data_IF_573084800405
#
_entry.id   IF_573084800405
#
_cell.length_a   1.000
_cell.length_b   1.000
_cell.length_c   1.000
_cell.angle_alpha   90.00
_cell.angle_beta   90.00
_cell.angle_gamma   90.00
#
_symmetry.space_group_name_H-M   'P 1'
#
loop_
_entity.id
_entity.type
_entity.pdbx_description
1 polymer ?
#
# COMPACT_ATOMS: atom_id res chain seq x y z
N UNK A 1 -20.91 24.56 34.27
CA UNK A 1 -21.97 23.56 34.12
C UNK A 1 -21.56 22.13 34.96
N UNK A 2 -22.61 21.98 35.88
CA UNK A 2 -22.75 20.74 36.57
C UNK A 2 -22.31 19.26 35.66
N UNK A 3 -22.14 18.30 36.72
CA UNK A 3 -21.89 16.94 35.86
C UNK A 3 -23.06 16.56 35.52
N UNK A 4 -24.05 16.68 35.98
CA UNK A 4 -25.99 16.36 34.94
C UNK A 4 -25.76 16.97 34.12
N UNK A 5 -25.48 18.24 34.21
CA UNK A 5 -25.64 18.56 32.08
C UNK A 5 -24.79 18.11 31.39
N UNK A 6 -23.29 17.77 31.84
CA UNK A 6 -22.21 17.41 31.00
C UNK A 6 -23.38 16.04 30.66
N UNK A 7 -23.37 14.93 31.43
CA UNK A 7 -23.84 13.46 30.91
C UNK A 7 -25.22 13.84 30.03
N UNK A 8 -26.30 14.47 30.10
CA UNK A 8 -27.05 14.94 29.54
C UNK A 8 -27.23 15.21 28.32
N UNK A 9 -25.70 16.07 28.08
CA UNK A 9 -24.91 16.63 26.30
C UNK A 9 -24.57 15.57 25.98
N UNK A 10 -24.00 14.67 27.00
CA UNK A 10 -22.92 12.93 25.87
C UNK A 10 -24.39 12.15 25.88
N UNK A 11 -25.26 12.49 26.59
CA UNK A 11 -26.33 11.28 26.13
C UNK A 11 -27.21 12.06 24.77
N UNK A 12 -27.40 13.24 24.44
CA UNK A 12 -28.20 13.93 23.50
C UNK A 12 -26.97 13.57 22.57
N UNK A 13 -26.02 14.06 22.62
CA UNK A 13 -24.96 13.27 20.92
C UNK A 13 -25.26 12.52 20.75
N UNK A 14 -25.11 11.77 22.21
CA UNK A 14 -25.11 10.16 21.57
C UNK A 14 -26.41 9.58 21.05
N UNK A 15 -27.35 9.43 21.52
CA UNK A 15 -28.79 9.44 21.15
C UNK A 15 -29.14 9.99 19.83
N UNK A 16 -28.70 11.23 19.60
CA UNK A 16 -28.63 11.39 18.19
C UNK A 16 -27.62 10.83 16.89
N UNK A 17 -26.48 10.79 17.25
CA UNK A 17 -25.76 10.40 16.22
C UNK A 17 -26.24 8.87 16.51
N UNK A 18 -26.98 8.30 17.19
CA UNK A 18 -27.34 6.82 16.83
C UNK A 18 -28.42 6.53 16.17
N UNK A 19 -29.48 7.51 16.36
CA UNK A 19 -30.83 7.98 15.42
C UNK A 19 -30.46 8.22 13.90
N UNK A 20 -29.47 9.25 13.92
CA UNK A 20 -29.04 9.55 12.64
C UNK A 20 -27.94 8.97 11.82
N UNK A 21 -27.60 7.62 12.26
CA UNK A 21 -26.41 6.88 12.10
C UNK A 21 -26.43 6.21 10.42
N UNK A 22 -27.39 6.00 9.46
CA UNK A 22 -27.35 5.53 8.70
C UNK A 22 -27.68 6.93 7.65
N UNK A 23 -28.25 8.60 7.85
CA UNK A 23 -28.43 9.20 7.34
C UNK A 23 -26.62 10.31 7.03
N UNK A 24 -26.25 9.86 8.22
CA UNK A 24 -25.07 10.43 8.61
C UNK A 24 -23.79 9.96 7.49
N UNK A 25 -23.91 10.07 6.32
CA UNK A 25 -23.12 8.85 5.74
C UNK A 25 -21.85 9.42 5.72
N UNK A 26 -21.57 10.78 6.03
CA UNK A 26 -20.05 10.80 6.60
C UNK A 26 -19.41 10.28 7.39
N UNK A 27 -20.67 9.71 8.66
CA UNK A 27 -20.19 8.99 9.98
C UNK A 27 -19.60 7.46 9.77
N UNK A 28 -20.29 7.08 8.88
CA UNK A 28 -20.14 5.76 7.75
C UNK A 28 -18.53 5.64 7.06
N UNK A 29 -18.56 6.71 6.87
CA UNK A 29 -16.78 7.38 5.84
C UNK A 29 -15.40 7.59 7.06
N UNK A 30 -16.07 7.33 7.91
CA UNK A 30 -15.05 7.80 9.51
C UNK A 30 -14.47 6.94 9.42
N UNK A 31 -13.40 6.29 8.86
CA UNK A 31 -12.33 5.74 9.08
C UNK A 31 -11.30 6.34 7.53
N UNK A 32 -10.61 7.78 7.49
CA UNK A 32 -10.02 8.41 6.72
C UNK A 32 -8.95 7.54 6.61
N UNK A 33 -8.40 6.92 7.58
CA UNK A 33 -6.99 6.12 7.56
C UNK A 33 -6.87 4.92 6.35
N UNK A 34 -8.05 4.07 6.82
CA UNK A 34 -8.63 3.02 5.36
C UNK A 34 -8.77 3.28 4.36
N UNK A 35 -9.88 5.02 3.62
CA UNK A 35 -10.23 5.28 2.59
C UNK A 35 -9.16 5.65 2.08
N UNK A 36 -7.93 6.21 3.01
CA UNK A 36 -6.59 6.60 2.35
C UNK A 36 -5.62 5.43 1.68
N UNK A 37 -5.96 4.50 2.38
CA UNK A 37 -5.48 3.16 2.49
C UNK A 37 -5.97 2.68 1.46
N UNK A 38 -7.34 2.51 1.55
CA UNK A 38 -7.92 2.23 -0.07
C UNK A 38 -7.66 2.57 -1.24
N UNK A 39 -7.60 3.81 -1.19
CA UNK A 39 -7.26 4.71 -2.70
C UNK A 39 -5.97 4.87 -2.88
N UNK A 40 -5.04 5.01 -1.87
CA UNK A 40 -3.72 5.14 -2.10
C UNK A 40 -2.88 3.28 -3.00
N UNK A 41 -3.85 2.27 -2.45
CA UNK A 41 -4.08 0.61 -3.12
C UNK A 41 -3.64 1.39 -4.00
N UNK A 42 -5.36 1.31 -4.84
CA UNK A 42 -5.51 1.34 -6.29
C UNK A 42 -4.77 2.44 -7.45
N UNK A 43 -4.16 3.21 -6.38
CA UNK A 43 -3.23 4.20 -7.70
C UNK A 43 -1.89 4.03 -7.71
N UNK A 44 -1.54 3.14 -6.86
CA UNK A 44 -0.06 2.87 -6.56
C UNK A 44 -0.48 1.70 -7.45
N UNK A 45 -1.58 0.77 -7.29
CA UNK A 45 -1.31 -0.63 -8.48
C UNK A 45 -1.43 0.26 -9.56
N UNK A 46 -2.42 1.28 -10.13
CA UNK A 46 -2.22 1.82 -11.42
C UNK A 46 -0.93 2.34 -11.85
N UNK A 47 -0.31 2.94 -11.20
CA UNK A 47 1.11 3.39 -11.05
C UNK A 47 2.23 2.00 -11.32
N UNK A 48 2.41 0.80 -10.48
CA UNK A 48 3.31 -0.25 -10.68
C UNK A 48 3.13 -0.45 -12.19
N UNK A 49 1.45 -0.74 -12.55
CA UNK A 49 0.96 -1.46 -13.65
C UNK A 49 1.75 -0.37 -14.87
N UNK A 50 1.32 0.59 -14.78
CA UNK A 50 1.72 2.06 -16.02
C UNK A 50 3.89 1.58 -16.71
N UNK A 51 4.08 1.30 -15.06
CA UNK A 51 5.55 1.80 -15.24
C UNK A 51 6.13 -0.19 -15.32
N UNK A 52 5.77 -0.97 -15.33
CA UNK A 52 5.85 -2.57 -15.12
C UNK A 52 7.08 -2.76 -16.25
N UNK A 53 6.99 -2.52 -17.10
CA UNK A 53 8.25 -3.07 -18.00
C UNK A 53 9.48 -2.44 -17.45
N UNK A 54 9.16 -1.09 -17.16
CA UNK A 54 10.82 -0.74 -16.77
C UNK A 54 11.15 -1.00 -15.44
N UNK A 55 9.91 -1.49 -14.56
CA UNK A 55 10.60 -2.06 -13.05
C UNK A 55 10.56 -3.20 -13.67
N UNK A 56 10.31 -4.40 -14.62
CA UNK A 56 10.92 -5.83 -15.19
C UNK A 56 12.25 -5.60 -15.27
N UNK A 57 12.54 -4.47 -16.42
CA UNK A 57 13.94 -3.85 -16.82
C UNK A 57 15.15 -3.82 -15.35
N UNK A 58 14.46 -2.88 -14.87
CA UNK A 58 15.58 -2.66 -13.61
C UNK A 58 15.81 -3.33 -12.39
N UNK A 59 14.76 -4.34 -12.13
CA UNK A 59 14.74 -5.75 -11.12
C UNK A 59 15.41 -6.46 -11.60
N UNK A 60 15.37 -7.51 -13.21
CA UNK A 60 16.33 -8.04 -13.83
C UNK A 60 17.85 -7.26 -13.66
N UNK A 61 18.28 -6.37 -13.32
CA UNK A 61 19.34 -6.04 -13.37
C UNK A 61 20.28 -6.53 -12.05
N UNK A 62 19.11 -6.95 -11.30
CA UNK A 62 19.34 -7.36 -10.06
C UNK A 62 19.19 -8.95 -9.55
N UNK A 63 20.44 -9.68 -9.85
CA UNK A 63 20.28 -11.40 -9.64
C UNK A 63 19.41 -12.19 -8.66
N UNK A 64 19.79 -11.03 -7.05
CA UNK A 64 19.70 -11.49 -5.75
C UNK A 64 18.14 -10.70 -5.53
N UNK A 65 18.08 -9.73 -5.99
CA UNK A 65 16.17 -9.38 -5.41
C UNK A 65 15.49 -10.28 -7.09
N UNK A 66 15.90 -10.80 -8.14
CA UNK A 66 14.58 -11.67 -8.66
C UNK A 66 15.06 -12.73 -7.83
N UNK A 67 15.94 -13.16 -7.09
CA UNK A 67 15.86 -15.00 -6.19
C UNK A 67 14.63 -14.42 -5.49
N UNK A 68 14.72 -12.97 -4.30
CA UNK A 68 14.44 -13.36 -3.57
C UNK A 68 12.72 -12.65 -3.99
N UNK A 69 12.34 -12.06 -5.21
CA UNK A 69 11.29 -11.87 -5.20
C UNK A 69 10.55 -13.43 -5.78
N UNK A 70 10.89 -14.22 -6.44
CA UNK A 70 10.35 -15.79 -6.90
C UNK A 70 10.31 -16.38 -5.62
N UNK A 71 11.65 -16.33 -4.57
CA UNK A 71 11.04 -16.88 -3.36
C UNK A 71 9.76 -16.48 -2.04
N UNK A 72 9.63 -15.06 -2.49
CA UNK A 72 8.38 -14.86 -2.06
C UNK A 72 7.07 -14.71 -2.33
N UNK A 73 6.90 -15.36 -3.88
CA UNK A 73 6.16 -16.03 -3.79
C UNK A 73 5.46 -17.76 -3.69
N UNK A 74 6.26 -18.14 -2.70
CA UNK A 74 6.21 -19.96 -2.59
C UNK A 74 6.81 -19.65 -1.07
N UNK A 75 7.49 -19.06 -0.63
CA UNK A 75 7.95 -19.03 0.90
C UNK A 75 7.77 -18.06 1.63
N UNK A 76 7.48 -18.05 2.37
CA UNK A 76 8.00 -16.52 3.46
C UNK A 76 9.78 -15.70 3.74
N UNK A 77 9.46 -15.09 3.32
CA UNK A 77 11.18 -14.15 3.40
C UNK A 77 11.40 -13.68 4.87
N UNK A 78 12.95 -14.27 5.09
CA UNK A 78 13.39 -14.13 6.84
C UNK A 78 13.51 -12.47 6.77
N UNK A 79 13.39 -11.59 8.01
CA UNK A 79 13.60 -9.92 8.37
C UNK A 79 14.35 -9.32 7.48
N UNK A 80 15.77 -10.09 7.15
CA UNK A 80 17.15 -9.70 6.55
C UNK A 80 16.50 -9.68 5.09
N UNK A 81 16.12 -11.03 4.79
CA UNK A 81 15.58 -10.63 3.39
C UNK A 81 14.72 -9.74 2.97
N UNK A 82 13.70 -9.59 3.53
CA UNK A 82 12.57 -8.66 3.63
C UNK A 82 12.99 -7.06 3.72
N UNK A 83 13.50 -6.87 4.23
CA UNK A 83 14.46 -5.34 4.24
C UNK A 83 15.34 -5.37 3.60
N UNK A 84 16.11 -6.38 3.01
CA UNK A 84 16.97 -5.99 1.35
C UNK A 84 16.07 -5.92 0.44
N UNK A 85 15.14 -7.19 0.35
CA UNK A 85 14.28 -6.39 -1.07
C UNK A 85 13.50 -5.11 -0.82
N UNK A 86 12.96 -4.75 0.23
CA UNK A 86 12.52 -3.49 0.51
C UNK A 86 13.55 -2.11 0.44
N UNK A 87 14.64 -2.61 0.33
CA UNK A 87 15.90 -1.54 -0.19
C UNK A 87 15.98 -1.08 -1.46
N UNK A 88 16.11 -2.76 -2.06
CA UNK A 88 16.31 -2.57 -3.50
C UNK A 88 15.28 -2.07 -4.49
N UNK A 89 13.94 -2.71 -3.84
CA UNK A 89 12.94 -1.66 -4.63
C UNK A 89 12.89 -0.01 -4.38
N UNK A 90 13.27 0.28 -3.12
CA UNK A 90 12.98 1.70 -2.86
C UNK A 90 13.59 2.21 -4.15
N UNK A 91 15.25 1.67 -4.15
CA UNK A 91 16.38 2.47 -4.82
C UNK A 91 15.54 2.23 -6.56
N UNK A 92 15.24 1.25 -7.37
CA UNK A 92 14.50 1.11 -8.08
C UNK A 92 13.25 2.27 -8.56
N UNK A 93 12.46 2.43 -7.51
CA UNK A 93 11.38 3.58 -7.33
C UNK A 93 12.02 4.74 -7.17
N UNK A 94 13.18 4.83 -7.19
CA UNK A 94 14.09 6.35 -7.11
C UNK A 94 14.22 6.40 -8.63
N UNK A 95 14.66 5.69 -9.19
CA UNK A 95 15.21 5.36 -10.57
C UNK A 95 13.79 5.86 -11.53
N UNK A 96 12.87 5.79 -11.03
CA UNK A 96 11.17 5.80 -12.14
C UNK A 96 10.75 6.96 -11.30
N UNK A 97 10.83 8.30 -12.24
CA UNK A 97 10.24 9.70 -11.57
C UNK A 97 9.21 9.89 -11.43
N UNK A 98 7.98 9.12 -12.05
CA UNK A 98 6.76 9.12 -12.00
C UNK A 98 6.07 8.18 -10.29
N UNK A 99 7.39 7.36 -10.02
CA UNK A 99 6.63 6.29 -8.54
C UNK A 99 7.92 7.48 -7.60
N UNK A 100 8.82 7.79 -8.01
CA UNK A 100 9.27 8.91 -6.91
C UNK A 100 8.27 10.14 -6.34
N UNK A 101 7.60 10.78 -7.57
CA UNK A 101 6.88 11.80 -6.99
C UNK A 101 5.65 11.51 -6.70
N UNK A 102 5.00 10.22 -6.86
CA UNK A 102 3.76 9.63 -5.54
C UNK A 102 4.39 9.07 -4.26
N UNK A 103 5.82 9.25 -4.07
CA UNK A 103 6.57 8.66 -3.13
C UNK A 103 6.22 9.51 -1.84
N UNK A 104 6.23 11.13 -2.49
CA UNK A 104 6.43 12.59 -1.81
C UNK A 104 5.37 12.53 -1.03
N UNK A 105 4.15 12.40 -1.58
CA UNK A 105 3.17 12.72 -0.75
C UNK A 105 2.51 11.28 0.28
N UNK A 106 3.35 11.31 1.59
CA UNK A 106 2.13 10.40 2.12
C UNK A 106 3.03 8.81 1.96
N UNK A 107 4.87 8.70 1.81
CA UNK A 107 5.51 7.71 1.48
C UNK A 107 5.46 5.95 3.05
N UNK A 108 4.76 6.69 3.95
CA UNK A 108 4.71 5.88 4.68
C UNK A 108 4.04 4.50 4.64
N UNK A 109 2.81 4.59 3.65
CA UNK A 109 2.38 3.43 3.40
C UNK A 109 2.44 2.97 2.07
N UNK A 110 3.45 3.21 1.60
CA UNK A 110 3.65 2.75 0.18
C UNK A 110 4.54 1.97 -0.04
N UNK A 111 5.24 1.76 0.85
CA UNK A 111 6.35 0.59 0.82
C UNK A 111 6.29 -0.91 0.86
N UNK A 112 5.49 -1.27 2.24
CA UNK A 112 4.42 -2.23 2.68
C UNK A 112 3.21 -2.42 1.46
N UNK A 113 2.90 -1.69 0.49
CA UNK A 113 2.18 -2.13 -0.58
C UNK A 113 3.13 -2.53 -1.61
N UNK A 114 3.80 -2.29 -2.38
CA UNK A 114 4.77 -1.94 -3.10
C UNK A 114 5.85 -3.32 -3.11
N UNK A 115 6.19 -3.88 -1.60
CA UNK A 115 6.95 -5.23 -1.23
C UNK A 115 5.58 -6.53 -1.49
N UNK A 116 4.49 -5.71 -1.63
CA UNK A 116 3.21 -6.86 -1.54
C UNK A 116 2.81 -7.23 -2.85
N UNK A 117 3.01 -5.88 -3.63
CA UNK A 117 2.14 -5.80 -4.90
C UNK A 117 3.10 -6.55 -6.34
N UNK A 118 4.83 -5.58 -5.88
CA UNK A 118 5.46 -6.00 -6.87
C UNK A 118 5.59 -7.43 -7.38
N UNK A 119 5.44 -8.61 -6.38
CA UNK A 119 6.08 -10.06 -6.34
C UNK A 119 4.73 -10.98 -6.80
N UNK A 120 3.56 -9.99 -7.08
CA UNK A 120 2.05 -10.60 -7.15
C UNK A 120 1.85 -10.01 -8.54
N UNK A 121 1.91 -8.99 -8.98
CA UNK A 121 1.87 -8.40 -10.60
C UNK A 121 3.33 -8.81 -11.27
N UNK A 122 4.77 -8.81 -11.17
CA UNK A 122 5.25 -9.35 -11.90
C UNK A 122 5.61 -11.08 -11.98
N UNK A 123 4.95 -11.90 -11.45
CA UNK A 123 5.46 -13.35 -11.49
C UNK A 123 5.06 -13.47 -12.73
N UNK A 124 4.56 -13.63 -14.03
CA UNK A 124 3.77 -13.57 -15.12
C UNK A 124 5.35 -12.66 -16.20
N UNK A 125 5.87 -11.85 -15.77
CA UNK A 125 6.65 -11.27 -16.54
C UNK A 125 8.25 -11.34 -16.19
N UNK A 126 8.39 -12.35 -14.87
CA UNK A 126 9.52 -12.84 -14.81
C UNK A 126 9.66 -14.31 -15.35
N UNK A 127 8.00 -14.96 -15.17
CA UNK A 127 8.21 -15.86 -16.02
C UNK A 127 8.13 -16.80 -17.37
N UNK A 128 8.20 -15.60 -18.19
CA UNK A 128 7.85 -15.18 -19.79
C UNK A 128 9.86 -15.49 -19.99
N UNK A 129 10.55 -15.37 -19.33
CA UNK A 129 12.28 -15.40 -19.46
C UNK A 129 12.56 -17.20 -18.48
N UNK A 130 11.74 -17.77 -18.33
CA UNK A 130 12.44 -19.19 -17.72
C UNK A 130 12.08 -20.74 -18.75
N UNK A 131 11.40 -19.78 -19.90
CA UNK A 131 11.43 -20.98 -20.97
C UNK A 131 12.34 -20.39 -22.66
N UNK A 132 13.25 -19.97 -22.21
CA UNK A 132 13.93 -19.66 -23.32
C UNK A 132 15.39 -20.47 -22.40
#
# INVERSE_FOLDING_TARGET
LDEKGYLEGVLAVKTFLTEHSDEVAYLNYSNPVKHFYNQTTSTVSNLISRNSKRLVREIRESRDLVILLGQSTTRDLSKDERKLVKNQLLDICKSIPSLAVFLLPGGGLLLPILVRLIPKMLPSAFNENLED
#
